data_IF_176597624789
#
_entry.id   IF_176597624789
#
_cell.length_a   1.000
_cell.length_b   1.000
_cell.length_c   1.000
_cell.angle_alpha   90.00
_cell.angle_beta   90.00
_cell.angle_gamma   90.00
#
_symmetry.space_group_name_H-M   'P 1'
#
loop_
_entity.id
_entity.type
_entity.pdbx_description
1 polymer ?
#
# COMPACT_ATOMS: atom_id res chain seq x y z
N UNK A 1 2.94 -21.72 2.35
CA UNK A 1 3.38 -19.54 2.89
C UNK A 1 2.86 -19.45 3.70
N UNK A 2 3.09 -19.06 4.99
CA UNK A 2 2.42 -18.93 6.03
C UNK A 2 1.61 -18.01 6.36
N UNK A 3 0.24 -17.52 6.59
CA UNK A 3 -0.55 -16.67 6.67
C UNK A 3 -0.14 -15.32 6.98
N UNK A 4 0.44 -15.24 8.23
CA UNK A 4 1.35 -14.26 8.80
C UNK A 4 2.11 -13.51 7.62
N UNK A 5 2.73 -13.98 6.85
CA UNK A 5 3.61 -13.85 6.00
C UNK A 5 3.28 -13.25 4.69
N UNK A 6 1.83 -13.68 4.15
CA UNK A 6 1.00 -13.17 3.42
C UNK A 6 0.57 -11.39 3.72
N UNK A 7 -0.21 -11.41 5.09
CA UNK A 7 -0.82 -9.79 5.89
C UNK A 7 0.61 -9.03 5.80
N UNK A 8 1.94 -9.66 6.46
CA UNK A 8 3.01 -8.70 6.41
C UNK A 8 3.59 -8.50 5.19
N UNK A 9 3.38 -8.89 3.58
CA UNK A 9 3.72 -8.76 2.66
C UNK A 9 2.87 -7.71 2.26
N UNK A 10 1.67 -7.61 2.53
CA UNK A 10 0.33 -6.24 2.04
C UNK A 10 0.94 -5.11 2.92
N UNK A 11 1.22 -5.58 4.04
CA UNK A 11 1.55 -4.08 5.38
C UNK A 11 3.07 -3.78 4.59
N UNK A 12 3.61 -4.19 4.15
CA UNK A 12 5.10 -4.07 3.61
C UNK A 12 4.95 -2.93 2.22
N UNK A 13 4.09 -3.33 1.24
CA UNK A 13 3.52 -2.98 0.24
C UNK A 13 3.09 -1.72 0.69
N UNK A 14 1.43 -1.42 0.84
CA UNK A 14 1.36 -0.25 2.04
C UNK A 14 2.11 0.38 1.92
N UNK A 15 3.46 0.60 3.06
CA UNK A 15 4.39 1.12 3.79
C UNK A 15 5.19 1.98 2.69
N UNK A 16 5.61 1.18 1.58
CA UNK A 16 6.46 1.33 0.67
C UNK A 16 5.13 2.76 0.15
N UNK A 17 4.38 2.13 -0.52
CA UNK A 17 3.54 3.88 -1.12
C UNK A 17 3.39 4.66 -0.15
N UNK A 18 2.88 4.26 0.87
CA UNK A 18 3.01 6.10 1.88
C UNK A 18 4.58 6.36 1.80
N UNK A 19 5.49 5.81 2.05
CA UNK A 19 6.95 6.39 1.71
C UNK A 19 7.50 7.27 0.71
N UNK A 20 6.39 6.49 -0.75
CA UNK A 20 6.97 7.09 -1.96
C UNK A 20 6.09 8.67 -1.80
N UNK A 21 4.94 8.19 -1.49
CA UNK A 21 3.85 9.73 -1.51
C UNK A 21 4.70 10.69 -0.60
N UNK A 22 5.63 10.60 0.60
CA UNK A 22 5.98 11.35 1.39
C UNK A 22 7.32 12.03 0.70
N UNK A 23 8.07 10.95 -0.13
CA UNK A 23 9.36 11.05 -0.75
C UNK A 23 9.10 12.22 -1.80
N UNK A 24 7.93 12.17 -2.33
CA UNK A 24 7.42 12.84 -3.65
C UNK A 24 6.89 14.22 -3.05
N UNK A 25 6.42 14.54 -1.77
CA UNK A 25 5.85 16.17 -1.54
C UNK A 25 6.89 16.95 -1.67
N UNK A 26 8.43 16.44 -1.72
CA UNK A 26 9.52 17.51 -1.52
C UNK A 26 9.97 17.67 -2.87
N UNK A 27 9.18 17.19 -4.06
CA UNK A 27 9.79 16.76 -5.16
C UNK A 27 9.22 18.68 -6.34
N UNK A 28 9.89 19.03 -7.32
CA UNK A 28 9.58 20.20 -7.74
C UNK A 28 9.50 20.07 -9.30
N UNK A 29 8.67 20.21 -10.14
CA UNK A 29 7.09 20.47 -9.32
C UNK A 29 6.23 19.51 -8.84
N UNK A 30 5.50 19.92 -7.71
CA UNK A 30 4.86 18.60 -6.59
C UNK A 30 4.28 18.15 -7.47
N UNK A 31 4.16 16.67 -7.65
CA UNK A 31 3.69 15.62 -8.92
C UNK A 31 2.43 15.29 -7.73
N UNK A 32 1.23 15.86 -7.80
CA UNK A 32 0.21 15.49 -6.92
C UNK A 32 -0.65 14.64 -7.13
N UNK A 33 -0.88 14.33 -8.67
CA UNK A 33 -1.58 13.11 -9.09
C UNK A 33 -0.94 11.52 -8.72
N UNK A 34 0.65 11.63 -8.62
CA UNK A 34 1.12 10.73 -8.07
C UNK A 34 1.44 10.29 -6.94
N UNK A 35 1.13 11.19 -6.12
CA UNK A 35 1.51 11.41 -4.76
C UNK A 35 -0.02 10.95 -3.90
N UNK A 36 -0.99 11.44 -5.09
CA UNK A 36 -2.80 11.19 -4.81
C UNK A 36 -2.56 9.40 -4.87
N UNK A 37 -2.29 8.69 -5.95
CA UNK A 37 -2.29 7.36 -6.50
C UNK A 37 -1.17 6.37 -5.52
N UNK A 38 -0.17 6.92 -5.04
CA UNK A 38 0.61 6.35 -3.95
C UNK A 38 -0.12 6.39 -2.49
N UNK A 39 -1.01 7.16 -2.43
CA UNK A 39 -1.91 7.45 -1.00
C UNK A 39 -3.10 6.40 -0.91
N UNK A 40 -3.37 6.78 -2.25
CA UNK A 40 -4.86 5.28 -2.79
C UNK A 40 -4.48 3.84 -2.66
N UNK A 41 -3.20 3.56 -3.33
CA UNK A 41 -2.49 2.52 -3.46
C UNK A 41 -2.08 1.96 -1.81
N UNK A 42 -2.08 2.66 -1.42
CA UNK A 42 -1.50 2.49 0.68
C UNK A 42 -2.65 2.37 1.28
N UNK A 43 -3.37 2.37 0.77
CA UNK A 43 -4.66 2.24 1.47
C UNK A 43 -5.83 0.88 0.83
N UNK A 44 -5.49 0.82 -0.21
CA UNK A 44 -6.01 -0.16 -0.98
C UNK A 44 -5.19 -1.71 -0.33
N UNK A 45 -3.92 -1.78 -0.05
CA UNK A 45 -2.39 -2.75 -0.11
C UNK A 45 -3.13 -3.29 1.77
N UNK A 46 -3.63 -2.19 2.54
CA UNK A 46 -3.98 -2.29 3.78
C UNK A 46 -5.74 -3.35 4.05
N UNK A 47 -6.18 -2.74 3.18
CA UNK A 47 -7.44 -3.61 3.33
C UNK A 47 -7.38 -4.93 2.47
N UNK A 48 -6.37 -4.93 1.63
CA UNK A 48 -5.61 -6.44 1.10
C UNK A 48 -5.27 -7.50 2.27
N UNK A 49 -4.14 -6.92 3.70
CA UNK A 49 -4.00 -7.50 4.25
C UNK A 49 -4.67 -8.10 5.03
N UNK A 50 -6.26 -6.91 5.18
CA UNK A 50 -7.31 -7.26 6.01
C UNK A 50 -7.84 -8.25 5.99
N UNK A 51 -8.16 -8.55 4.41
CA UNK A 51 -8.90 -9.63 3.38
C UNK A 51 -7.69 -10.83 3.88
N UNK A 52 -6.66 -11.09 3.65
CA UNK A 52 -6.15 -12.48 3.94
C UNK A 52 -5.96 -12.57 5.52
N UNK A 53 -5.93 -11.67 6.54
CA UNK A 53 -6.10 -11.95 7.86
C UNK A 53 -7.44 -12.92 7.58
N UNK A 54 -8.44 -12.41 7.18
CA UNK A 54 -9.84 -13.34 7.58
C UNK A 54 -10.20 -14.30 6.38
N UNK A 55 -8.65 -15.12 5.61
CA UNK A 55 -8.39 -16.01 4.63
C UNK A 55 -9.39 -15.67 3.76
N UNK A 56 -10.09 -14.18 3.35
CA UNK A 56 -10.40 -13.90 1.56
C UNK A 56 -9.10 -13.67 1.24
N UNK A 57 -9.11 -14.55 -0.08
CA UNK A 57 -8.38 -13.86 -1.16
C UNK A 57 -8.64 -12.48 -1.94
N UNK A 58 -7.65 -11.58 -1.91
CA UNK A 58 -7.84 -10.19 -2.28
C UNK A 58 -7.71 -10.81 -4.45
N UNK A 59 -8.96 -9.40 -4.90
CA UNK A 59 -8.30 -9.52 -6.70
C UNK A 59 -7.28 -8.83 -6.37
N UNK A 60 -6.99 -9.28 -7.12
CA UNK A 60 -5.43 -8.48 -8.50
C UNK A 60 -5.18 -7.23 -8.50
#
# INVERSE_FOLDING_TARGET
>A
MQLKNLVGEWQEKSRNDILSARFLVNMRPMPVEVIGFHAQQAVEKLFKAVLVLHSISPQR
#
